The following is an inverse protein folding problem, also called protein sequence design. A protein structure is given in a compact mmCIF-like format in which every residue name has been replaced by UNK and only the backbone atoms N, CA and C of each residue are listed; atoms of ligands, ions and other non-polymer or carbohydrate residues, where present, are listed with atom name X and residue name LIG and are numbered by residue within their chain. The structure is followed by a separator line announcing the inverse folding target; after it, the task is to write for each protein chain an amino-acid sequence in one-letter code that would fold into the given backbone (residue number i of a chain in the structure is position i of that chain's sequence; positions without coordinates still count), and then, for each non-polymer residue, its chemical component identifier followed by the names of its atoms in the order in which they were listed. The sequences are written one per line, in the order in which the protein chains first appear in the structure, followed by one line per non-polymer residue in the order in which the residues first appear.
data_IF_594310400834
#
_entry.id   IF_594310400834
#
_cell.length_a   1.000
_cell.length_b   1.000
_cell.length_c   1.000
_cell.angle_alpha   90.00
_cell.angle_beta   90.00
_cell.angle_gamma   90.00
#
_symmetry.space_group_name_H-M   'P 1'
#
loop_
_entity.id
_entity.type
_entity.pdbx_description
1 polymer ?
#
# COMPACT_ATOMS: atom_id res chain seq x y z
N UNK A 1 -18.57 10.96 -22.79
CA UNK A 1 -20.38 10.99 -22.72
C UNK A 1 -20.58 10.65 -24.09
N UNK A 2 -20.26 11.31 -25.42
CA UNK A 2 -20.48 11.11 -26.26
C UNK A 2 -19.56 9.98 -27.23
N UNK A 3 -18.66 9.46 -26.53
CA UNK A 3 -17.68 8.49 -27.35
C UNK A 3 -18.36 6.84 -26.35
N UNK A 4 -18.87 7.08 -25.08
CA UNK A 4 -18.55 6.02 -24.13
C UNK A 4 -20.16 5.96 -23.99
N UNK A 5 -20.81 6.79 -24.30
CA UNK A 5 -22.43 6.73 -23.44
C UNK A 5 -22.53 6.95 -21.94
N UNK A 6 -21.14 7.29 -21.08
CA UNK A 6 -21.31 7.34 -20.21
C UNK A 6 -20.37 8.56 -19.40
N UNK A 7 -20.91 9.16 -18.42
CA UNK A 7 -19.83 10.31 -17.97
C UNK A 7 -19.00 9.82 -17.66
N UNK A 8 -17.57 10.41 -17.62
CA UNK A 8 -16.55 10.12 -16.68
C UNK A 8 -16.24 9.83 -15.26
N UNK A 9 -17.32 10.30 -14.36
CA UNK A 9 -17.69 10.33 -13.27
C UNK A 9 -19.13 10.02 -12.94
N UNK A 10 -19.96 9.48 -12.06
CA UNK A 10 -21.41 8.79 -11.84
C UNK A 10 -21.57 8.73 -10.60
N UNK A 11 -22.27 9.34 -9.77
CA UNK A 11 -23.03 9.33 -8.37
C UNK A 11 -24.10 9.90 -8.27
N UNK A 12 -24.74 9.61 -7.15
CA UNK A 12 -26.40 9.83 -7.13
C UNK A 12 -26.71 11.48 -6.63
N UNK A 13 -25.62 11.98 -5.93
CA UNK A 13 -25.70 13.14 -5.94
C UNK A 13 -24.21 14.08 -6.28
N UNK A 14 -24.36 15.58 -6.13
CA UNK A 14 -23.11 16.58 -7.20
C UNK A 14 -22.31 16.49 -6.20
N UNK A 15 -22.53 16.09 -4.69
CA UNK A 15 -21.40 15.96 -4.19
C UNK A 15 -20.61 14.87 -4.00
N UNK A 16 -20.80 13.31 -4.41
CA UNK A 16 -20.34 12.01 -4.70
C UNK A 16 -19.68 12.62 -6.27
N UNK A 17 -20.27 13.16 -6.90
CA UNK A 17 -19.64 13.62 -8.21
C UNK A 17 -18.78 14.14 -8.62
N UNK A 18 -18.32 15.05 -7.21
CA UNK A 18 -17.03 16.39 -6.94
C UNK A 18 -15.95 15.33 -6.16
N UNK A 19 -17.08 14.38 -5.09
CA UNK A 19 -15.54 13.55 -4.52
C UNK A 19 -15.33 12.85 -5.53
N UNK A 20 -15.73 11.93 -6.57
CA UNK A 20 -15.28 11.06 -7.65
C UNK A 20 -14.19 12.13 -8.20
N UNK A 21 -14.27 13.08 -8.92
CA UNK A 21 -13.13 13.45 -9.50
C UNK A 21 -12.04 14.25 -9.03
N UNK A 22 -12.32 14.35 -7.55
CA UNK A 22 -11.07 14.69 -6.97
C UNK A 22 -10.33 13.14 -5.99
N UNK A 23 -11.47 12.58 -5.76
CA UNK A 23 -10.03 11.17 -5.57
C UNK A 23 -9.64 9.93 -6.28
N UNK A 24 -11.03 10.02 -7.44
CA UNK A 24 -10.64 8.84 -8.14
C UNK A 24 -10.16 9.36 -9.82
N UNK A 25 -9.21 8.71 -10.72
CA UNK A 25 -9.28 8.57 -11.68
C UNK A 25 -9.77 8.18 -12.66
N UNK A 26 -10.81 9.11 -13.73
CA UNK A 26 -11.66 8.53 -14.53
C UNK A 26 -11.22 7.51 -15.43
N UNK A 27 -12.51 6.70 -15.30
CA UNK A 27 -12.40 4.85 -16.55
C UNK A 27 -11.25 5.46 -17.64
N UNK A 28 -10.29 4.89 -18.48
CA UNK A 28 -10.27 5.15 -19.53
C UNK A 28 -11.10 4.31 -20.61
N UNK A 29 -11.55 5.40 -21.60
CA UNK A 29 -13.36 4.83 -22.45
C UNK A 29 -12.65 3.91 -23.18
N UNK A 30 -11.31 3.23 -23.13
CA UNK A 30 -11.51 2.16 -24.25
C UNK A 30 -11.90 0.39 -23.39
N UNK A 31 -12.10 0.85 -21.67
CA UNK A 31 -12.14 -0.10 -20.91
C UNK A 31 -13.76 -0.38 -21.84
N UNK A 32 -14.29 0.48 -21.79
CA UNK A 32 -15.76 0.69 -22.36
C UNK A 32 -16.35 0.29 -23.76
N UNK A 33 -15.34 0.70 -24.35
CA UNK A 33 -15.62 1.12 -25.81
C UNK A 33 -13.85 0.93 -26.39
N UNK A 34 -13.92 -0.70 -26.63
CA UNK A 34 -12.63 -0.89 -27.02
C UNK A 34 -11.95 -0.78 -28.24
N UNK A 35 -13.02 -0.60 -29.01
CA UNK A 35 -12.47 -0.39 -30.46
C UNK A 35 -12.48 1.35 -30.63
N UNK A 36 -12.25 1.52 -29.38
CA UNK A 36 -11.95 3.43 -29.67
C UNK A 36 -10.52 3.32 -29.97
N UNK A 37 -10.03 4.37 -31.30
CA UNK A 37 -8.77 4.46 -31.32
C UNK A 37 -7.78 5.02 -29.87
N UNK A 38 -6.65 4.59 -29.90
CA UNK A 38 -5.57 4.93 -29.05
C UNK A 38 -5.41 6.47 -29.14
N UNK A 39 -5.56 7.31 -30.28
CA UNK A 39 -4.93 8.31 -29.92
C UNK A 39 -6.19 8.94 -29.43
N UNK A 40 -7.74 8.58 -29.46
CA UNK A 40 -8.58 9.82 -29.17
C UNK A 40 -9.04 9.03 -27.75
N UNK A 41 -8.39 8.28 -27.04
CA UNK A 41 -8.62 7.87 -26.15
C UNK A 41 -7.45 9.23 -25.06
N UNK A 42 -5.91 8.54 -25.19
CA UNK A 42 -5.06 9.99 -25.12
C UNK A 42 -5.46 11.42 -25.10
N UNK A 43 -6.10 12.29 -26.16
CA UNK A 43 -6.43 13.19 -26.50
C UNK A 43 -7.82 13.54 -25.20
N UNK A 44 -8.87 12.39 -25.03
CA UNK A 44 -9.78 12.22 -23.58
C UNK A 44 -8.92 12.38 -22.33
N UNK A 45 -8.38 11.47 -22.18
CA UNK A 45 -7.29 10.76 -20.90
C UNK A 45 -6.51 12.83 -20.41
N UNK A 46 -5.72 13.27 -21.61
CA UNK A 46 -5.42 14.75 -21.10
C UNK A 46 -6.00 15.24 -20.56
N UNK A 47 -7.47 15.76 -21.58
CA UNK A 47 -8.46 16.69 -20.89
C UNK A 47 -8.33 16.79 -19.50
N UNK A 48 -8.68 15.35 -18.88
CA UNK A 48 -9.44 14.77 -17.52
C UNK A 48 -8.39 14.68 -16.52
N UNK A 49 -7.19 15.20 -16.95
CA UNK A 49 -6.13 15.45 -15.93
C UNK A 49 -6.76 15.81 -14.54
N UNK A 50 -6.05 15.47 -13.51
CA UNK A 50 -6.32 16.22 -12.19
C UNK A 50 -5.30 17.43 -12.35
N UNK A 51 -4.07 17.36 -12.44
CA UNK A 51 -3.12 18.43 -12.26
C UNK A 51 -3.55 18.93 -13.73
N UNK A 52 -3.58 21.06 -13.22
CA UNK A 52 -3.94 21.75 -14.70
C UNK A 52 -2.57 21.53 -15.76
N UNK A 53 -1.61 21.75 -15.19
CA UNK A 53 -0.26 21.31 -15.96
C UNK A 53 0.04 20.52 -16.64
N UNK A 54 -1.18 19.30 -16.42
CA UNK A 54 -0.97 17.97 -17.20
C UNK A 54 -1.68 18.04 -18.27
N UNK A 55 -3.11 18.82 -18.05
CA UNK A 55 -3.98 19.26 -19.25
C UNK A 55 -3.35 20.07 -20.57
N UNK A 56 -3.79 20.01 -21.70
CA UNK A 56 -3.80 21.26 -22.50
C UNK A 56 -3.89 22.34 -21.87
N UNK A 57 -2.65 23.64 -22.35
CA UNK A 57 -2.44 24.86 -21.51
C UNK A 57 -3.93 25.69 -21.97
N UNK A 58 -3.90 25.63 -23.55
CA UNK A 58 -5.22 26.13 -23.82
C UNK A 58 -5.91 25.35 -24.62
N UNK A 59 -7.55 25.98 -25.14
CA UNK A 59 -8.10 25.00 -26.51
C UNK A 59 -7.36 25.02 -27.42
N UNK A 60 -6.85 25.86 -28.09
CA UNK A 60 -6.32 25.72 -29.14
C UNK A 60 -5.41 24.85 -29.21
N UNK A 61 -4.51 24.30 -28.12
CA UNK A 61 -3.82 22.89 -28.50
C UNK A 61 -4.91 21.66 -28.26
N UNK A 62 -5.56 22.05 -27.84
CA UNK A 62 -6.83 20.28 -27.54
C UNK A 62 -6.91 20.55 -29.14
N UNK A 63 -7.53 21.57 -29.82
CA UNK A 63 -7.92 21.31 -30.70
C UNK A 63 -6.90 20.87 -32.10
N UNK A 64 -5.47 21.93 -32.23
CA UNK A 64 -4.63 21.06 -32.91
C UNK A 64 -4.35 19.51 -32.85
N UNK A 65 -4.85 19.11 -31.69
CA UNK A 65 -4.36 17.40 -31.25
C UNK A 65 -5.71 16.83 -32.03
N UNK A 66 -6.61 17.33 -31.55
CA UNK A 66 -8.06 16.92 -32.54
C UNK A 66 -7.90 16.79 -34.04
N UNK A 67 -7.20 17.71 -34.56
CA UNK A 67 -6.67 17.83 -36.39
C UNK A 67 -6.05 16.73 -36.46
N UNK A 68 -5.04 16.99 -35.98
CA UNK A 68 -3.75 15.73 -36.13
C UNK A 68 -4.73 14.41 -35.92
N UNK A 69 -5.85 14.05 -35.30
CA UNK A 69 -6.34 12.88 -35.42
C UNK A 69 -7.54 12.71 -36.28
N UNK A 70 -7.74 13.89 -37.08
CA UNK A 70 -8.74 13.67 -37.57
C UNK A 70 -7.81 13.90 -39.23
N UNK A 71 -6.97 13.84 -39.26
CA UNK A 71 -6.11 14.01 -40.65
C UNK A 71 -5.16 12.66 -40.46
N UNK A 72 -5.31 11.55 -39.39
CA UNK A 72 -4.32 10.36 -39.00
C UNK A 72 -3.23 10.61 -39.06
N UNK A 73 -2.66 12.50 -38.59
CA UNK A 73 -1.15 12.68 -38.07
C UNK A 73 -1.12 12.10 -36.54
N UNK A 74 0.33 11.63 -36.35
CA UNK A 74 0.33 11.66 -34.76
C UNK A 74 -0.29 13.20 -33.93
N UNK A 75 -0.56 12.87 -32.62
CA UNK A 75 -1.24 13.61 -31.81
C UNK A 75 0.47 13.94 -30.75
N UNK A 76 -0.25 14.88 -30.24
CA UNK A 76 1.15 15.23 -29.10
C UNK A 76 0.55 14.51 -27.79
N UNK A 77 -0.67 13.96 -27.77
CA UNK A 77 -0.67 13.43 -26.52
C UNK A 77 -0.71 11.91 -26.55
N UNK A 78 0.70 12.15 -26.14
CA UNK A 78 1.30 10.53 -25.73
C UNK A 78 -0.04 9.68 -24.78
N UNK A 79 0.03 8.14 -25.16
CA UNK A 79 -0.47 7.52 -24.57
C UNK A 79 0.64 7.19 -23.37
N UNK A 80 -0.10 7.60 -21.72
CA UNK A 80 0.96 7.57 -20.95
C UNK A 80 1.56 6.29 -20.79
N UNK A 81 3.06 5.99 -20.67
CA UNK A 81 3.80 5.33 -20.55
C UNK A 81 3.27 3.99 -18.81
N UNK A 82 3.01 3.43 -18.87
CA UNK A 82 2.85 2.51 -17.93
C UNK A 82 3.81 3.11 -16.19
N UNK A 83 5.59 3.27 -16.70
CA UNK A 83 6.02 3.81 -16.27
C UNK A 83 5.78 5.30 -15.44
N UNK A 84 5.28 6.18 -16.22
CA UNK A 84 4.27 7.81 -15.41
C UNK A 84 3.07 7.33 -14.85
N UNK A 85 2.69 6.20 -15.09
CA UNK A 85 1.30 5.58 -13.98
C UNK A 85 2.20 5.76 -12.71
N UNK A 86 3.07 4.80 -12.62
CA UNK A 86 3.63 4.29 -11.40
C UNK A 86 4.49 5.38 -10.78
N UNK A 87 5.53 6.11 -11.41
CA UNK A 87 5.83 7.45 -11.28
C UNK A 87 5.19 8.16 -10.23
N UNK A 88 3.57 8.48 -10.95
CA UNK A 88 2.73 9.67 -9.91
C UNK A 88 1.92 8.85 -9.36
N UNK A 89 1.53 7.44 -9.18
CA UNK A 89 1.52 6.48 -7.87
C UNK A 89 2.90 7.46 -6.85
N UNK A 90 4.02 6.95 -6.98
CA UNK A 90 5.06 7.57 -6.41
C UNK A 90 5.34 8.65 -5.28
N UNK A 91 4.25 9.95 -6.28
CA UNK A 91 4.41 11.00 -5.79
C UNK A 91 3.35 11.76 -5.22
N UNK A 92 1.69 11.08 -5.42
CA UNK A 92 1.30 11.45 -4.92
C UNK A 92 1.67 11.54 -3.45
N UNK A 93 1.32 12.90 -2.85
CA UNK A 93 1.00 12.86 -1.84
C UNK A 93 -0.14 12.75 -0.72
N UNK A 94 0.06 12.49 0.42
CA UNK A 94 -1.05 12.01 1.39
C UNK A 94 -2.28 12.80 1.34
N UNK A 95 -3.16 12.11 1.13
CA UNK A 95 -4.23 13.33 1.32
C UNK A 95 -4.65 13.49 2.09
N UNK A 96 -4.84 12.23 3.09
CA UNK A 96 -5.96 11.73 3.72
C UNK A 96 -5.03 11.79 5.56
N UNK A 97 -4.66 13.08 5.77
CA UNK A 97 -4.30 13.64 7.03
C UNK A 97 -5.17 13.30 7.89
N UNK A 98 -6.27 13.25 8.34
CA UNK A 98 -7.39 13.03 8.88
C UNK A 98 -7.24 11.49 9.49
N UNK A 99 -7.11 10.76 8.50
CA UNK A 99 -6.61 9.14 8.83
C UNK A 99 -5.90 8.94 9.18
N UNK A 100 -4.64 9.42 8.68
CA UNK A 100 -2.84 9.20 9.64
C UNK A 100 -2.69 9.89 10.55
N UNK A 101 -3.57 11.08 11.33
CA UNK A 101 -3.76 11.58 12.23
C UNK A 101 -4.04 10.47 13.71
N UNK A 102 -5.24 9.39 12.90
CA UNK A 102 -6.26 8.78 13.88
C UNK A 102 -5.51 7.51 14.49
N UNK A 103 -5.00 6.75 12.95
CA UNK A 103 -4.37 5.38 12.95
C UNK A 103 -3.06 5.61 13.16
N UNK A 104 -1.98 6.61 13.26
CA UNK A 104 -1.09 7.02 13.76
C UNK A 104 -0.37 6.48 15.06
N UNK A 105 -1.11 6.75 16.71
CA UNK A 105 -1.00 6.24 17.62
C UNK A 105 -1.09 4.90 17.47
N UNK A 106 -1.94 4.06 16.67
CA UNK A 106 -2.19 2.96 16.91
C UNK A 106 -1.03 1.76 15.99
N UNK A 107 -0.63 2.66 15.16
CA UNK A 107 0.67 1.74 13.91
C UNK A 107 1.73 2.32 14.84
N UNK A 108 2.32 3.25 15.64
CA UNK A 108 3.41 3.33 16.53
C UNK A 108 3.59 2.46 17.70
N UNK A 109 2.23 2.05 18.32
CA UNK A 109 1.89 0.90 19.42
C UNK A 109 2.24 -0.36 18.45
N UNK A 110 1.27 -0.76 17.75
CA UNK A 110 1.58 -1.84 17.15
C UNK A 110 3.77 -1.79 16.06
N UNK A 111 3.96 -0.85 15.61
CA UNK A 111 5.41 -1.13 15.59
C UNK A 111 6.42 -1.70 16.33
N UNK A 112 6.18 -1.36 17.63
CA UNK A 112 6.96 -1.20 19.17
C UNK A 112 6.50 -2.72 19.86
N UNK A 113 5.49 -3.21 18.81
CA UNK A 113 5.02 -4.74 19.26
C UNK A 113 5.48 -5.95 18.29
N UNK A 114 5.65 -5.46 16.95
CA UNK A 114 6.21 -6.41 16.12
C UNK A 114 7.88 -5.61 16.33
N UNK A 115 8.44 -4.94 16.90
CA UNK A 115 9.69 -5.11 17.17
C UNK A 115 9.87 -6.54 18.18
N UNK A 116 9.47 -6.30 18.98
CA UNK A 116 9.62 -7.21 20.51
C UNK A 116 9.31 -8.82 20.04
N UNK A 117 8.28 -8.77 19.31
CA UNK A 117 7.95 -10.21 18.96
C UNK A 117 9.42 -10.60 17.98
N UNK A 118 9.60 -9.45 16.86
CA UNK A 118 10.70 -10.72 16.18
C UNK A 118 11.77 -10.63 17.03
N UNK A 119 12.25 -9.23 17.85
CA UNK A 119 13.56 -9.66 18.90
C UNK A 119 13.58 -10.70 19.13
N UNK A 120 11.89 -11.06 20.15
CA UNK A 120 12.10 -12.30 21.24
C UNK A 120 11.82 -13.49 19.86
N UNK A 121 11.74 -13.92 19.25
CA UNK A 121 11.68 -14.69 17.76
C UNK A 121 13.10 -15.28 17.66
N UNK A 122 14.05 -13.67 17.42
CA UNK A 122 15.06 -14.06 17.41
C UNK A 122 15.97 -14.74 18.54
N UNK A 123 15.67 -14.42 19.47
CA UNK A 123 16.67 -14.99 20.74
C UNK A 123 16.23 -16.48 21.12
N UNK A 124 14.89 -16.90 21.16
CA UNK A 124 14.55 -17.84 20.99
C UNK A 124 15.10 -19.19 20.31
N UNK A 125 15.66 -18.87 18.94
CA UNK A 125 16.03 -18.84 17.71
C UNK A 125 17.89 -19.48 18.09
N UNK A 126 18.51 -17.55 18.88
CA UNK A 126 19.62 -18.35 18.67
C UNK A 126 20.29 -19.22 19.86
N UNK A 127 19.06 -19.13 21.66
CA UNK A 127 19.61 -19.90 22.14
C UNK A 127 18.65 -21.09 22.28
N UNK A 128 18.46 -21.74 20.80
CA UNK A 128 18.09 -23.04 20.34
C UNK A 128 17.02 -23.41 21.48
N UNK A 129 15.83 -22.33 21.87
CA UNK A 129 14.70 -22.92 22.64
C UNK A 129 13.53 -22.21 21.62
N UNK A 130 13.44 -22.67 19.98
CA UNK A 130 12.96 -22.53 18.98
C UNK A 130 11.69 -23.75 19.03
N UNK A 131 11.47 -24.10 19.71
CA UNK A 131 10.22 -25.29 19.80
C UNK A 131 9.05 -24.47 19.22
N UNK A 132 8.38 -25.22 18.03
CA UNK A 132 7.63 -25.10 17.38
C UNK A 132 6.21 -24.10 18.11
N UNK A 133 5.75 -25.19 19.35
CA UNK A 133 4.90 -24.66 20.26
C UNK A 133 5.08 -23.26 20.88
N UNK A 134 6.35 -23.69 21.45
CA UNK A 134 6.92 -21.72 21.99
C UNK A 134 6.85 -20.70 20.73
N UNK A 135 7.06 -21.21 19.52
CA UNK A 135 6.91 -19.91 18.55
C UNK A 135 5.33 -19.70 18.44
N UNK A 136 4.92 -20.84 18.02
CA UNK A 136 3.49 -20.59 17.78
C UNK A 136 2.22 -19.70 18.66
N UNK A 137 2.82 -19.96 20.15
CA UNK A 137 2.00 -19.67 20.72
C UNK A 137 2.80 -17.75 21.33
N UNK A 138 3.38 -17.53 20.89
CA UNK A 138 4.12 -16.58 21.25
C UNK A 138 3.74 -15.70 19.93
N UNK A 139 3.85 -16.02 18.83
CA UNK A 139 2.87 -15.12 17.04
C UNK A 139 1.67 -15.52 17.53
N UNK A 140 0.55 -16.20 18.11
CA UNK A 140 -0.42 -16.02 18.52
C UNK A 140 -0.81 -15.16 19.40
N UNK A 141 -0.34 -15.17 20.35
CA UNK A 141 -0.55 -14.10 21.67
C UNK A 141 0.10 -12.63 21.18
N UNK A 142 0.91 -12.02 20.51
CA UNK A 142 1.75 -11.05 19.57
C UNK A 142 0.52 -11.16 18.96
N UNK A 143 -0.19 -11.39 18.24
CA UNK A 143 -1.23 -11.39 17.21
C UNK A 143 -2.55 -10.22 18.02
N UNK A 144 -3.20 -11.23 18.66
CA UNK A 144 -4.33 -11.14 19.30
C UNK A 144 -3.75 -9.78 20.22
N UNK A 145 -2.46 -9.47 20.91
CA UNK A 145 -2.63 -8.17 21.13
C UNK A 145 -2.21 -6.99 20.31
N UNK A 146 -1.85 -7.10 19.21
CA UNK A 146 -1.87 -6.35 18.05
C UNK A 146 -3.80 -5.49 17.64
N UNK A 147 -4.07 -7.18 17.23
CA UNK A 147 -5.86 -6.16 17.33
C UNK A 147 -6.30 -5.69 18.41
N UNK A 148 -6.02 -5.96 19.68
CA UNK A 148 -6.56 -5.91 20.83
C UNK A 148 -6.52 -4.09 21.03
N UNK A 149 -5.07 -3.61 20.75
CA UNK A 149 -5.09 -2.26 20.40
C UNK A 149 -5.35 -1.69 19.66
N UNK A 150 -5.23 -2.48 18.35
CA UNK A 150 -6.33 -1.57 16.97
C UNK A 150 -7.88 -1.04 17.46
N UNK A 151 -7.94 -2.23 18.40
CA UNK A 151 -9.34 -2.70 18.52
C UNK A 151 -9.59 -1.38 19.78
N UNK A 152 -9.14 -1.48 20.97
CA UNK A 152 -9.28 -0.31 21.95
C UNK A 152 -9.15 0.70 21.60
N UNK A 153 -8.34 1.67 20.80
CA UNK A 153 -7.78 2.60 20.88
C UNK A 153 -9.14 2.78 19.55
N UNK A 154 -9.64 2.56 18.84
CA UNK A 154 -10.70 2.58 17.59
C UNK A 154 -12.02 2.50 18.35
N UNK A 155 -12.13 2.15 19.49
CA UNK A 155 -13.36 1.86 20.12
C UNK A 155 -13.59 3.39 21.01
N UNK A 156 -12.64 3.77 21.51
CA UNK A 156 -12.34 5.11 22.13
C UNK A 156 -13.16 6.39 21.06
N UNK A 157 -12.93 6.03 19.70
CA UNK A 157 -12.93 7.75 19.24
C UNK A 157 -14.16 7.65 18.67
N UNK A 158 -15.17 6.85 18.68
CA UNK A 158 -16.52 6.62 18.39
C UNK A 158 -16.80 6.87 16.88
N UNK A 159 -15.88 7.06 16.33
CA UNK A 159 -16.20 7.54 15.07
C UNK A 159 -16.64 6.61 13.77
N UNK A 160 -17.76 6.30 13.02
CA UNK A 160 -18.00 5.51 12.04
C UNK A 160 -16.38 5.17 10.81
N UNK A 161 -16.79 4.13 10.72
CA UNK A 161 -15.71 3.75 9.64
C UNK A 161 -16.06 4.63 7.75
N UNK A 162 -14.85 5.23 7.47
CA UNK A 162 -15.25 5.78 6.09
C UNK A 162 -14.73 4.93 5.02
N UNK A 163 -14.72 5.00 3.92
CA UNK A 163 -14.64 4.61 2.65
C UNK A 163 -13.59 3.90 2.85
N UNK A 164 -12.13 4.47 3.01
CA UNK A 164 -10.95 4.95 2.81
C UNK A 164 -10.37 3.68 3.99
N UNK A 165 -10.69 3.60 5.52
CA UNK A 165 -10.57 2.58 6.29
C UNK A 165 -11.24 1.40 6.29
N UNK A 166 -12.27 1.53 5.42
CA UNK A 166 -12.90 -0.48 5.42
C UNK A 166 -11.90 -0.83 4.44
N UNK A 167 -11.07 -0.18 3.55
CA UNK A 167 -10.46 -0.55 2.44
C UNK A 167 -8.67 -1.12 3.70
N UNK A 168 -8.40 -0.09 4.20
CA UNK A 168 -7.06 -0.26 4.98
C UNK A 168 -7.10 -1.76 6.03
N UNK A 169 -8.66 -1.41 6.27
CA UNK A 169 -8.41 -2.45 7.64
C UNK A 169 -8.64 -4.25 6.49
N UNK A 170 -8.79 -4.01 5.31
CA UNK A 170 -9.29 -4.86 4.56
C UNK A 170 -7.74 -5.52 4.48
N UNK A 171 -7.16 -4.28 3.62
CA UNK A 171 -5.60 -5.08 3.23
C UNK A 171 -4.64 -5.58 4.77
N UNK A 172 -4.98 -4.95 5.61
CA UNK A 172 -4.52 -5.84 7.04
C UNK A 172 -5.10 -6.89 7.98
N UNK A 173 -5.84 -6.78 7.36
CA UNK A 173 -7.09 -8.53 7.75
C UNK A 173 -6.05 -9.38 7.08
N UNK A 174 -6.23 -9.29 5.50
CA UNK A 174 -5.47 -10.34 4.70
C UNK A 174 -4.18 -10.19 4.79
N UNK A 175 -3.80 -9.44 5.07
CA UNK A 175 -2.14 -9.22 5.59
C UNK A 175 -2.13 -10.25 6.86
N UNK A 176 -2.80 -10.16 7.69
CA UNK A 176 -2.80 -10.83 9.19
C UNK A 176 -3.17 -12.04 8.90
N UNK A 177 -4.02 -12.93 7.99
CA UNK A 177 -4.28 -13.52 7.86
C UNK A 177 -3.22 -14.78 7.34
N UNK A 178 -2.28 -14.00 6.75
CA UNK A 178 -0.87 -15.00 6.30
C UNK A 178 0.02 -15.44 7.15
N UNK A 179 -0.08 -15.04 8.55
CA UNK A 179 0.61 -15.21 9.72
C UNK A 179 -0.40 -16.64 10.23
N UNK A 180 -1.52 -16.24 10.47
CA UNK A 180 -2.08 -17.62 10.64
C UNK A 180 -1.69 -18.85 9.87
N UNK A 181 -1.50 -18.83 8.44
CA UNK A 181 -1.81 -19.04 7.62
C UNK A 181 -0.20 -20.18 7.33
N UNK A 182 0.82 -18.96 8.05
CA UNK A 182 2.40 -19.55 8.17
C UNK A 182 2.10 -20.42 9.46
N UNK A 183 1.53 -20.35 10.78
CA UNK A 183 1.53 -21.18 11.59
C UNK A 183 0.77 -21.87 11.69
N UNK A 184 -0.06 -21.96 10.86
CA UNK A 184 -1.03 -23.65 10.38
C UNK A 184 0.15 -24.52 9.63
N UNK A 185 0.71 -23.60 8.52
CA UNK A 185 1.42 -24.93 7.78
C UNK A 185 2.58 -25.17 8.23
N UNK A 186 3.09 -24.55 9.49
CA UNK A 186 4.16 -25.20 10.16
C UNK A 186 3.68 -26.28 11.33
N UNK A 187 2.18 -26.01 11.55
CA UNK A 187 2.12 -27.43 12.22
C UNK A 187 1.23 -28.73 11.98
N UNK A 188 0.95 -28.19 10.35
CA UNK A 188 0.53 -29.61 9.43
C UNK A 188 1.93 -30.07 8.71
N UNK A 189 2.84 -29.50 7.99
CA UNK A 189 4.40 -29.23 7.78
C UNK A 189 4.98 -29.80 8.51
N UNK A 190 5.38 -30.87 9.76
CA UNK A 190 6.16 -30.68 10.37
C UNK A 190 8.04 -30.46 9.31
N UNK A 191 8.29 -29.31 10.24
CA UNK A 191 9.57 -28.75 9.63
C UNK A 191 10.85 -29.69 9.46
N UNK A 192 10.35 -30.59 10.41
CA UNK A 192 10.93 -32.35 10.35
C UNK A 192 10.77 -33.18 9.73
N UNK A 193 9.85 -33.43 8.11
CA UNK A 193 9.54 -34.25 6.75
C UNK A 193 9.75 -33.23 5.53
N UNK A 194 10.96 -33.12 5.43
CA UNK A 194 11.23 -31.99 4.46
C UNK A 194 10.41 -32.67 2.76
N UNK A 195 10.34 -31.27 2.06
CA UNK A 195 9.66 -31.84 0.95
C UNK A 195 11.24 -32.58 -0.07
N UNK A 196 12.12 -32.65 0.40
CA UNK A 196 13.48 -33.29 -0.24
C UNK A 196 14.02 -35.01 0.34
N UNK A 197 14.88 -35.23 -0.17
CA UNK A 197 15.84 -36.16 0.27
C UNK A 197 16.97 -35.81 1.31
N UNK A 198 16.68 -36.04 2.33
CA UNK A 198 17.22 -35.21 3.24
C UNK A 198 16.88 -34.57 4.60
N UNK A 199 15.56 -33.79 4.63
CA UNK A 199 14.66 -34.20 5.80
C UNK A 199 14.79 -33.38 6.69
N UNK A 200 15.35 -32.27 6.48
CA UNK A 200 14.51 -30.96 6.92
C UNK A 200 14.70 -29.47 6.76
N UNK A 201 13.25 -29.10 6.68
CA UNK A 201 13.80 -27.55 6.36
C UNK A 201 14.02 -26.50 7.07
N UNK A 202 14.94 -25.18 6.91
CA UNK A 202 15.21 -24.33 8.49
C UNK A 202 13.94 -23.72 8.65
N UNK A 203 13.72 -23.49 9.42
CA UNK A 203 12.15 -22.56 9.87
C UNK A 203 12.22 -21.66 9.64
N UNK A 204 12.81 -20.97 8.98
CA UNK A 204 13.11 -19.74 8.49
C UNK A 204 12.92 -19.56 6.87
N UNK A 205 12.70 -20.73 6.13
CA UNK A 205 13.02 -20.43 4.86
C UNK A 205 11.84 -19.84 4.25
N UNK A 206 10.22 -19.46 4.75
CA UNK A 206 9.09 -19.02 4.50
C UNK A 206 9.53 -17.60 4.73
N UNK A 207 10.10 -16.93 5.28
CA UNK A 207 10.33 -16.00 5.98
C UNK A 207 10.54 -14.74 4.97
N UNK A 208 11.19 -15.01 4.06
CA UNK A 208 11.61 -14.18 2.98
C UNK A 208 10.41 -13.63 1.75
N UNK A 209 9.37 -15.04 1.83
CA UNK A 209 7.87 -14.69 1.04
C UNK A 209 7.42 -14.23 2.00
N UNK A 210 6.93 -14.00 3.37
CA UNK A 210 6.40 -13.20 3.85
C UNK A 210 6.66 -11.50 4.29
N UNK A 211 7.76 -11.52 3.82
CA UNK A 211 8.23 -9.94 3.42
C UNK A 211 7.74 -9.51 2.47
N UNK A 212 7.99 -10.51 1.24
CA UNK A 212 7.62 -10.33 -0.48
C UNK A 212 6.21 -9.42 0.15
N UNK A 213 4.97 -10.44 0.67
CA UNK A 213 3.57 -10.48 0.99
C UNK A 213 3.74 -9.13 2.16
N UNK A 214 4.47 -8.88 2.56
CA UNK A 214 4.30 -7.84 3.70
C UNK A 214 5.01 -5.92 2.72
N UNK A 215 5.80 -6.28 2.10
CA UNK A 215 6.00 -5.46 0.53
C UNK A 215 4.25 -5.67 -0.45
N UNK A 216 4.07 -6.04 -0.52
CA UNK A 216 2.60 -6.24 -1.67
C UNK A 216 2.04 -5.63 -0.59
N UNK A 217 1.38 -5.48 0.67
CA UNK A 217 0.82 -5.41 1.66
C UNK A 217 0.85 -3.33 1.63
N UNK A 218 2.42 -2.85 1.95
CA UNK A 218 2.33 -1.91 1.77
C UNK A 218 2.33 -1.06 0.37
N UNK A 219 2.64 -1.62 -0.76
CA UNK A 219 2.83 -1.71 -2.20
C UNK A 219 1.13 -1.02 -2.31
N UNK A 220 -0.09 -1.84 -1.68
CA UNK A 220 -1.88 -1.50 -2.50
C UNK A 220 -1.77 -0.39 -1.08
N UNK A 221 -1.24 0.00 0.41
CA UNK A 221 -1.14 1.22 1.10
C UNK A 221 -1.32 2.09 0.34
N UNK A 222 -0.35 2.32 0.09
CA UNK A 222 0.33 3.38 -1.28
C UNK A 222 -0.30 4.00 -2.30
N UNK A 223 -1.22 2.68 -3.32
CA UNK A 223 -1.90 2.94 -4.12
C UNK A 223 -3.47 3.47 -3.01
N UNK A 224 -3.72 3.60 -1.78
CA UNK A 224 -5.47 3.77 -1.30
C UNK A 224 -4.83 4.66 -0.38
N UNK A 225 -3.60 5.23 0.58
CA UNK A 225 -3.30 6.11 1.11
C UNK A 225 -2.24 7.18 0.21
N UNK A 226 -1.56 6.98 -0.43
CA UNK A 226 -0.65 7.95 -1.06
C UNK A 226 0.66 7.33 -1.13
N UNK A 227 1.29 7.78 -2.37
CA UNK A 227 2.77 7.51 -2.74
C UNK A 227 3.82 7.11 -1.76
N UNK A 228 4.12 7.63 -0.69
CA UNK A 228 4.75 7.91 0.60
C UNK A 228 5.48 5.96 1.06
N UNK A 229 3.55 5.53 1.12
CA UNK A 229 3.78 4.12 1.91
C UNK A 229 4.66 3.30 0.54
N UNK A 230 5.43 3.57 -0.83
CA UNK A 230 6.17 2.41 -1.02
C UNK A 230 7.75 3.05 -0.94
N UNK A 231 7.91 4.23 -0.01
CA UNK A 231 9.31 4.32 0.77
C UNK A 231 9.46 2.84 2.06
N UNK A 232 8.35 2.40 1.87
CA UNK A 232 8.44 1.04 2.64
C UNK A 232 8.09 -0.43 1.87
N UNK A 233 7.52 -0.24 1.06
CA UNK A 233 7.21 -1.16 -0.07
C UNK A 233 8.50 -1.89 -0.46
N UNK A 234 9.11 -0.94 -1.02
CA UNK A 234 10.20 -0.96 -2.15
C UNK A 234 11.32 -1.55 -1.10
N UNK A 235 11.88 -0.80 0.08
CA UNK A 235 12.79 -1.59 0.86
C UNK A 235 12.52 -3.08 1.28
N UNK A 236 11.04 -2.98 1.57
CA UNK A 236 10.56 -4.65 2.02
C UNK A 236 11.07 -5.57 1.03
N UNK A 237 10.80 -5.04 0.09
CA UNK A 237 11.02 -5.87 -0.96
C UNK A 237 12.18 -6.62 -1.58
N UNK A 238 13.22 -5.36 -1.50
CA UNK A 238 14.49 -5.53 -1.56
C UNK A 238 15.40 -6.45 -0.55
N UNK A 239 14.85 -6.14 0.56
CA UNK A 239 15.57 -6.68 1.69
C UNK A 239 14.77 -8.32 1.50
N UNK A 240 13.71 -8.40 1.38
CA UNK A 240 12.92 -9.72 0.96
C UNK A 240 14.26 -11.00 0.32
N UNK A 241 14.80 -10.39 -1.03
CA UNK A 241 15.73 -11.13 -2.12
C UNK A 241 17.39 -10.96 -1.13
N UNK A 242 17.81 -9.92 -0.11
CA UNK A 242 18.82 -9.79 0.34
C UNK A 242 18.57 -11.09 2.08
N UNK A 243 17.69 -11.36 2.19
CA UNK A 243 17.73 -12.19 3.57
C UNK A 243 18.17 -13.67 3.59
N UNK A 244 18.07 -14.22 2.80
CA UNK A 244 18.37 -15.60 2.10
C UNK A 244 19.77 -15.41 2.18
N UNK A 245 20.85 -14.23 2.05
CA UNK A 245 22.18 -13.90 2.14
C UNK A 245 22.85 -14.50 3.85
N UNK A 246 21.72 -13.33 4.16
CA UNK A 246 22.20 -13.10 6.51
C UNK A 246 20.94 -14.45 7.18
N UNK A 247 21.19 -15.52 6.63
CA UNK A 247 19.89 -16.50 7.33
C UNK A 247 19.65 -16.48 8.57
N UNK A 248 21.23 -16.36 9.26
CA UNK A 248 21.42 -15.97 10.94
C UNK A 248 20.27 -15.21 11.72
N UNK A 249 20.33 -13.28 10.93
CA UNK A 249 19.24 -12.66 11.26
C UNK A 249 18.44 -12.27 10.62
N UNK A 250 17.60 -13.10 9.85
CA UNK A 250 16.33 -12.95 8.95
C UNK A 250 15.23 -12.06 9.92
N UNK A 251 14.97 -12.39 10.87
CA UNK A 251 14.01 -12.44 12.04
C UNK A 251 14.57 -11.06 12.58
N UNK A 252 15.30 -10.31 12.40
CA UNK A 252 15.81 -9.45 13.06
C UNK A 252 16.16 -8.23 11.70
N UNK A 253 16.41 -8.67 10.46
CA UNK A 253 16.15 -7.86 9.33
C UNK A 253 15.14 -7.62 9.11
N UNK A 254 13.38 -8.61 9.02
CA UNK A 254 12.68 -7.97 8.95
C UNK A 254 11.86 -7.65 9.80
N UNK A 255 11.86 -7.67 11.57
CA UNK A 255 11.65 -6.64 12.27
C UNK A 255 11.82 -5.82 12.05
N UNK A 256 12.82 -5.03 11.99
CA UNK A 256 13.69 -3.55 12.07
C UNK A 256 13.22 -3.07 10.35
N UNK A 257 12.87 -4.27 9.17
CA UNK A 257 11.88 -3.46 7.87
C UNK A 257 10.86 -2.79 8.43
N UNK A 258 9.87 -3.63 9.22
CA UNK A 258 8.53 -3.81 9.42
C UNK A 258 8.31 -2.30 10.18
N UNK A 259 8.84 -2.35 11.29
CA UNK A 259 9.19 -1.28 12.58
C UNK A 259 9.34 0.09 11.70
N UNK A 260 10.40 -0.17 11.18
CA UNK A 260 10.50 1.31 10.12
C UNK A 260 9.29 1.53 9.52
N UNK A 261 9.22 0.67 8.79
CA UNK A 261 7.85 0.87 7.72
C UNK A 261 7.21 1.85 8.74
N UNK A 262 6.50 0.98 9.51
CA UNK A 262 5.26 1.34 10.09
C UNK A 262 5.51 2.67 10.92
N UNK A 263 6.29 3.37 11.66
CA UNK A 263 7.10 4.57 12.29
C UNK A 263 6.68 5.54 11.72
N UNK A 264 7.43 5.40 10.08
CA UNK A 264 7.97 6.33 9.27
C UNK A 264 6.62 7.67 8.88
N UNK A 265 5.40 6.91 8.63
CA UNK A 265 4.52 8.16 8.62
C UNK A 265 4.19 9.23 9.61
N UNK A 266 4.16 7.98 11.21
CA UNK A 266 4.23 9.24 12.39
C UNK A 266 5.24 9.81 12.13
N UNK A 267 6.18 10.08 12.17
CA UNK A 267 7.32 11.19 12.13
C UNK A 267 6.79 12.04 10.98
N UNK A 268 6.90 11.37 10.22
CA UNK A 268 6.93 12.71 9.03
C UNK A 268 5.02 13.53 8.98
N UNK A 269 4.35 12.79 9.25
CA UNK A 269 3.22 13.35 9.88
C UNK A 269 3.09 14.31 11.07
N UNK A 270 3.55 14.24 12.44
CA UNK A 270 4.38 14.87 13.21
C UNK A 270 4.90 16.26 13.19
N UNK A 271 6.00 16.02 11.84
CA UNK A 271 7.00 17.08 11.43
C UNK A 271 5.84 18.01 10.67
N UNK A 272 4.96 17.37 9.86
CA UNK A 272 4.12 18.59 9.28
C UNK A 272 3.42 19.20 9.70
N UNK A 273 2.74 18.56 11.00
CA UNK A 273 1.42 19.32 11.87
C UNK A 273 2.60 20.57 12.48
N UNK A 274 3.72 20.33 13.16
CA UNK A 274 4.05 21.21 14.23
C UNK A 274 4.62 22.41 12.93
N UNK A 275 4.70 22.28 11.49
CA UNK A 275 5.10 23.08 10.05
C UNK A 275 3.99 23.66 9.74
N UNK A 276 2.66 23.35 9.92
CA UNK A 276 1.43 24.33 10.16
C UNK A 276 0.96 24.85 10.71
N UNK A 277 1.11 24.49 12.11
CA UNK A 277 1.11 25.35 13.61
C UNK A 277 2.01 26.36 13.82
N UNK A 278 3.29 26.23 13.31
CA UNK A 278 4.43 27.44 13.30
C UNK A 278 4.13 28.50 12.11
N UNK A 279 3.61 28.28 11.32
CA UNK A 279 3.06 29.33 10.50
C UNK A 279 1.96 30.28 10.86
N UNK A 280 2.49 31.46 11.52
CA UNK A 280 1.15 32.71 11.96
C UNK A 280 0.43 33.05 10.32
N UNK A 281 -0.47 32.66 11.28
CA UNK A 281 -1.96 33.60 10.04
C UNK A 281 -1.48 34.96 10.23
N UNK A 282 -1.00 35.38 8.43
CA UNK A 282 -0.82 36.55 7.88
C UNK A 282 -2.23 37.23 7.45
#
# INVERSE_FOLDING_TARGET
KMLTGRAPYEGESALSILQQSIESAPLPPRLLRPDLPEDLEAICMKCLEREVDQRYKDASALVDDLDCFVQGRSVRAKKRSAFSQIARLLVRGTEHQNLMKMWGPIWRINALQFLGLFLLSQVLVTTRLDNAFLLSTLWCVGFASILLVAWYLRRREKVRFSSLERQMVKIVVIFALQFLLIAVFNAVVPVSKGLGPGGTLPPFFLVPIVQLATAAAFACMAVVLGGEFFIMAIPCAVLAFVMPLFSEWTFLIYGLSLTAGMFLPFIRYNAQHKASDSTPSS
#
